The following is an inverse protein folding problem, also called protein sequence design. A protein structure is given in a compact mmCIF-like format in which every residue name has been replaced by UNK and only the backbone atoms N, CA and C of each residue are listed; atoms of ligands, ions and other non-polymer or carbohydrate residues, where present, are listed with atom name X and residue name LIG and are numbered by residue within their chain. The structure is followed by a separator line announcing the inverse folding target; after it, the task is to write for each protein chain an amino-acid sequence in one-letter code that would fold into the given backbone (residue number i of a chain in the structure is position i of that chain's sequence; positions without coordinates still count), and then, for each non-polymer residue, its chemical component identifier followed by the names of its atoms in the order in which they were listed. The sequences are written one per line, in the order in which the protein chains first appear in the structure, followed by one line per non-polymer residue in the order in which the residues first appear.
data_IF_383523890133
#
_entry.id   IF_383523890133
#
_cell.length_a   1.000
_cell.length_b   1.000
_cell.length_c   1.000
_cell.angle_alpha   90.00
_cell.angle_beta   90.00
_cell.angle_gamma   90.00
#
_symmetry.space_group_name_H-M   'P 1'
#
loop_
_entity.id
_entity.type
_entity.pdbx_description
1 polymer ?
#
# COMPACT_ATOMS: atom_id res chain seq x y z
N UNK A 1 13.43 -20.75 17.13
CA UNK A 1 13.51 -22.03 16.36
C UNK A 1 13.96 -23.21 16.79
N UNK A 2 13.45 -24.21 17.41
CA UNK A 2 14.49 -25.66 17.73
C UNK A 2 14.60 -26.00 16.35
N UNK A 3 15.85 -26.19 16.01
CA UNK A 3 16.38 -27.26 14.75
C UNK A 3 15.72 -28.59 14.79
N UNK A 4 15.64 -29.29 13.61
CA UNK A 4 15.02 -30.50 13.44
C UNK A 4 15.96 -31.18 14.22
N UNK A 5 16.96 -32.30 14.76
CA UNK A 5 17.83 -33.00 15.19
C UNK A 5 18.68 -33.28 14.11
N UNK A 6 18.27 -33.31 12.82
CA UNK A 6 18.87 -34.00 11.60
C UNK A 6 19.51 -32.97 10.75
N UNK A 7 19.52 -31.97 10.83
CA UNK A 7 20.19 -30.97 9.91
C UNK A 7 21.77 -30.78 10.45
N UNK A 8 22.45 -31.18 9.45
CA UNK A 8 24.09 -30.55 9.36
C UNK A 8 24.18 -29.08 9.68
N UNK A 9 25.55 -28.97 10.44
CA UNK A 9 25.97 -27.73 10.48
C UNK A 9 26.00 -26.88 9.39
N UNK A 10 26.39 -27.71 8.26
CA UNK A 10 26.79 -26.72 6.89
C UNK A 10 24.97 -26.62 6.06
N UNK A 11 23.97 -26.92 6.16
CA UNK A 11 22.40 -26.86 6.04
C UNK A 11 22.05 -25.29 6.95
N UNK A 12 22.16 -25.60 8.84
CA UNK A 12 21.94 -24.59 9.37
C UNK A 12 22.78 -23.38 9.12
N UNK A 13 24.11 -23.45 8.38
CA UNK A 13 24.74 -21.94 8.35
C UNK A 13 24.15 -21.16 6.45
N UNK A 14 23.64 -22.56 5.54
CA UNK A 14 23.32 -21.85 4.14
C UNK A 14 21.77 -21.48 4.92
N UNK A 15 20.87 -22.16 5.48
CA UNK A 15 19.61 -21.25 6.06
C UNK A 15 20.41 -19.87 6.63
N UNK A 16 20.79 -19.75 7.53
CA UNK A 16 21.09 -18.58 8.63
C UNK A 16 21.86 -17.62 7.29
N UNK A 17 22.52 -18.03 6.46
CA UNK A 17 22.86 -16.88 5.11
C UNK A 17 21.47 -15.99 4.10
N UNK A 18 20.97 -17.32 4.64
CA UNK A 18 19.80 -17.11 3.04
C UNK A 18 18.62 -16.34 3.77
N UNK A 19 17.80 -16.61 5.14
CA UNK A 19 17.27 -16.30 5.37
C UNK A 19 17.76 -14.49 6.15
N UNK A 20 16.91 -13.51 6.28
CA UNK A 20 16.68 -12.25 5.93
C UNK A 20 16.89 -11.97 7.85
N UNK A 21 17.89 -11.42 8.38
CA UNK A 21 18.84 -11.06 9.12
C UNK A 21 17.80 -9.95 9.60
N UNK A 22 17.28 -9.66 10.90
CA UNK A 22 16.65 -8.33 11.22
C UNK A 22 17.50 -7.42 12.66
N UNK A 23 17.51 -6.57 12.38
CA UNK A 23 18.62 -5.78 13.52
C UNK A 23 17.40 -4.51 13.64
N UNK A 24 16.80 -4.64 14.95
CA UNK A 24 15.93 -3.05 14.99
C UNK A 24 17.35 -2.18 16.20
N UNK A 25 17.75 -1.27 15.58
CA UNK A 25 18.34 0.05 16.13
C UNK A 25 17.58 1.65 16.76
N UNK A 26 17.47 1.58 18.19
CA UNK A 26 16.50 2.91 18.78
C UNK A 26 18.05 4.01 19.33
N UNK A 27 18.94 3.85 19.02
CA UNK A 27 19.55 4.39 19.58
C UNK A 27 21.08 5.19 19.05
N UNK A 28 21.21 4.82 17.51
CA UNK A 28 21.73 5.50 16.81
C UNK A 28 21.12 6.52 16.05
N UNK A 29 20.32 6.87 15.83
CA UNK A 29 19.90 7.66 15.53
C UNK A 29 18.52 8.79 16.64
N UNK A 30 18.63 9.97 16.66
CA UNK A 30 17.54 10.56 17.72
C UNK A 30 16.18 10.82 17.41
N UNK A 31 15.86 10.70 16.33
CA UNK A 31 14.38 10.80 15.71
C UNK A 31 13.63 10.10 14.95
N UNK A 32 14.18 8.68 14.97
CA UNK A 32 13.86 7.69 14.21
C UNK A 32 14.67 6.40 14.78
N UNK A 33 13.74 4.93 14.70
CA UNK A 33 13.99 3.52 14.89
C UNK A 33 14.82 3.57 13.91
N UNK A 34 15.88 2.63 13.64
CA UNK A 34 16.74 1.93 12.34
C UNK A 34 15.88 0.39 12.52
N UNK A 35 15.29 0.09 11.59
CA UNK A 35 15.52 -1.26 10.75
C UNK A 35 16.26 -1.62 10.08
N UNK A 36 17.34 -2.59 10.11
CA UNK A 36 18.11 -3.02 8.76
C UNK A 36 17.96 -4.53 8.97
N UNK A 37 17.63 -4.53 7.63
CA UNK A 37 17.17 -6.10 6.94
C UNK A 37 18.67 -6.41 6.03
N UNK A 38 19.19 -7.57 6.75
CA UNK A 38 20.37 -8.13 5.49
C UNK A 38 20.43 -9.37 5.22
N UNK A 39 20.23 -10.09 3.69
CA UNK A 39 20.20 -11.71 3.10
C UNK A 39 21.11 -11.74 2.30
N UNK A 40 21.43 -12.98 2.18
CA UNK A 40 22.00 -13.55 0.76
C UNK A 40 21.01 -13.57 0.05
N UNK A 41 19.70 -13.65 -0.07
CA UNK A 41 18.35 -14.45 -0.72
C UNK A 41 17.94 -13.01 -1.22
N UNK A 42 17.75 -13.02 -3.08
CA UNK A 42 17.62 -11.51 -3.78
C UNK A 42 16.62 -11.09 -3.98
N UNK A 43 15.70 -12.07 -3.87
CA UNK A 43 14.29 -11.90 -4.50
C UNK A 43 13.11 -11.61 -3.33
N UNK A 44 12.12 -10.44 -3.39
CA UNK A 44 11.42 -10.43 -2.54
C UNK A 44 10.98 -9.82 -1.88
N UNK A 45 12.65 -10.01 -0.56
CA UNK A 45 12.91 -9.50 0.40
C UNK A 45 12.46 -7.59 0.66
N UNK A 46 12.95 -6.97 -0.36
CA UNK A 46 12.32 -5.20 -0.15
C UNK A 46 10.82 -5.38 -0.13
N UNK A 47 9.91 -5.74 -0.67
CA UNK A 47 8.82 -5.72 -0.61
C UNK A 47 7.99 -6.18 0.12
N UNK A 48 8.60 -7.71 0.56
CA UNK A 48 7.72 -7.78 2.07
C UNK A 48 8.31 -6.95 3.32
N UNK A 49 9.65 -6.61 3.38
CA UNK A 49 9.94 -5.55 4.38
C UNK A 49 8.89 -4.30 4.56
N UNK A 50 9.21 -3.97 3.32
CA UNK A 50 8.19 -2.48 3.24
C UNK A 50 6.31 -2.91 3.51
N UNK A 51 6.11 -4.26 3.07
CA UNK A 51 5.03 -4.65 2.90
C UNK A 51 4.40 -4.46 5.08
N UNK A 52 5.61 -5.65 5.87
CA UNK A 52 5.48 -5.83 7.23
C UNK A 52 4.75 -4.14 7.86
N UNK A 53 6.18 -3.57 6.86
CA UNK A 53 6.36 -2.07 8.00
C UNK A 53 5.43 -0.95 7.72
N UNK A 54 4.43 -1.17 6.57
CA UNK A 54 3.11 -0.36 6.30
C UNK A 54 1.99 -1.46 6.72
N UNK A 55 2.15 -2.67 7.42
CA UNK A 55 0.87 -3.04 7.81
C UNK A 55 0.77 -2.81 9.37
N UNK A 56 1.88 -2.46 9.87
CA UNK A 56 1.95 -1.72 11.33
C UNK A 56 1.51 -0.39 11.19
N UNK A 57 0.76 0.04 10.07
CA UNK A 57 1.18 1.70 10.00
C UNK A 57 2.33 2.17 10.55
N UNK A 58 3.13 1.99 10.22
CA UNK A 58 4.69 2.47 10.24
C UNK A 58 5.11 3.58 9.03
N UNK A 59 5.38 4.88 8.98
CA UNK A 59 6.03 6.17 8.77
C UNK A 59 7.75 5.56 8.19
N UNK A 60 7.69 5.34 6.77
CA UNK A 60 9.37 5.16 6.78
C UNK A 60 9.99 6.77 6.38
N UNK A 61 10.61 7.29 6.85
CA UNK A 61 11.46 8.93 6.64
C UNK A 61 12.82 8.64 5.73
N UNK A 62 13.14 7.86 5.87
CA UNK A 62 14.59 8.06 4.84
C UNK A 62 14.32 6.18 4.71
N UNK A 63 14.99 6.06 3.53
CA UNK A 63 15.80 4.48 3.48
C UNK A 63 16.25 4.13 2.76
N UNK A 64 17.68 3.43 2.74
CA UNK A 64 18.65 3.05 1.81
C UNK A 64 18.45 1.59 1.46
N UNK A 65 18.40 0.96 0.28
CA UNK A 65 17.97 0.10 -0.50
C UNK A 65 20.19 -0.36 -1.12
N UNK A 66 20.49 -1.31 -0.70
CA UNK A 66 21.78 -1.48 -1.68
C UNK A 66 21.70 -3.37 -1.94
N UNK A 67 21.74 -3.60 -3.01
CA UNK A 67 21.75 -5.09 -3.09
C UNK A 67 23.62 -5.12 -4.30
N UNK A 68 24.09 -5.34 -3.51
CA UNK A 68 25.63 -6.26 -4.23
C UNK A 68 26.01 -7.42 -4.55
N UNK A 69 26.20 -7.86 -5.56
CA UNK A 69 26.12 -9.01 -5.82
C UNK A 69 25.28 -10.35 -5.30
N UNK A 70 25.86 -10.99 -3.83
CA UNK A 70 25.10 -11.92 -3.44
C UNK A 70 24.48 -12.03 -2.32
N UNK A 71 24.62 -10.32 -1.35
CA UNK A 71 24.37 -9.63 -0.46
C UNK A 71 23.20 -8.45 -0.78
N UNK A 72 22.53 -8.14 0.36
CA UNK A 72 21.73 -7.27 0.34
C UNK A 72 21.35 -6.59 1.73
N UNK A 73 21.18 -5.45 1.74
CA UNK A 73 21.29 -4.49 3.36
C UNK A 73 20.49 -3.70 2.82
N UNK A 74 19.18 -3.48 3.32
CA UNK A 74 18.31 -2.51 3.14
C UNK A 74 18.06 -1.46 4.67
N UNK A 75 18.54 -0.27 4.90
CA UNK A 75 17.98 0.40 5.83
C UNK A 75 17.14 1.38 6.22
N UNK A 76 15.86 0.88 6.69
CA UNK A 76 14.61 1.97 6.97
C UNK A 76 14.62 2.61 8.42
N UNK A 77 14.16 4.32 8.02
CA UNK A 77 14.35 5.25 9.52
C UNK A 77 12.51 4.90 9.71
N UNK A 78 12.60 4.15 10.31
CA UNK A 78 10.73 4.16 10.66
C UNK A 78 10.43 4.58 12.32
N UNK A 79 9.15 5.52 12.22
CA UNK A 79 7.97 5.99 12.72
C UNK A 79 7.25 5.93 12.78
N UNK A 80 6.27 5.87 14.58
CA UNK A 80 5.38 5.17 14.57
C UNK A 80 3.86 6.70 13.93
N UNK A 81 2.98 6.46 14.18
CA UNK A 81 2.15 7.55 12.77
C UNK A 81 1.97 9.05 14.04
N UNK A 82 2.95 8.90 15.06
CA UNK A 82 2.90 10.57 15.51
C UNK A 82 4.28 10.87 15.29
N UNK A 83 5.05 10.16 14.31
CA UNK A 83 6.76 10.45 14.13
C UNK A 83 7.62 10.39 15.63
N UNK A 84 7.19 9.49 16.17
CA UNK A 84 7.91 9.01 17.42
C UNK A 84 8.72 7.74 17.34
N UNK A 85 9.71 7.20 17.77
CA UNK A 85 10.09 6.55 17.80
C UNK A 85 9.60 5.21 18.39
N UNK A 86 10.09 4.03 17.88
CA UNK A 86 9.35 2.95 17.98
C UNK A 86 9.79 2.40 19.73
N UNK A 87 8.24 2.31 20.70
CA UNK A 87 9.34 1.90 22.28
C UNK A 87 8.48 0.67 22.45
N UNK A 88 7.28 0.29 21.81
CA UNK A 88 6.95 -1.15 21.84
C UNK A 88 7.78 -2.53 21.81
N UNK A 89 8.17 -3.14 22.40
CA UNK A 89 8.89 -3.96 22.44
C UNK A 89 7.85 -5.72 21.48
N UNK A 90 6.72 -5.06 21.58
CA UNK A 90 5.84 -6.38 20.94
C UNK A 90 5.79 -6.11 19.54
N UNK A 91 5.50 -4.66 19.06
CA UNK A 91 5.89 -4.30 17.54
C UNK A 91 6.95 -4.65 17.20
N UNK A 92 8.17 -4.37 17.89
CA UNK A 92 9.82 -4.52 17.21
C UNK A 92 10.27 -6.01 17.10
N UNK A 93 9.54 -7.09 18.27
CA UNK A 93 9.47 -8.22 18.10
C UNK A 93 8.93 -9.03 17.18
N UNK A 94 7.67 -8.45 16.68
CA UNK A 94 6.77 -8.70 15.46
C UNK A 94 7.29 -8.39 14.42
N UNK A 95 8.23 -7.43 14.32
CA UNK A 95 8.77 -6.78 13.04
C UNK A 95 9.88 -7.95 12.99
N UNK A 96 10.73 -8.23 13.85
CA UNK A 96 11.71 -8.81 13.60
C UNK A 96 11.45 -10.52 13.32
N UNK A 97 10.44 -10.84 13.73
CA UNK A 97 9.94 -12.08 13.75
C UNK A 97 9.18 -12.10 12.19
N UNK A 98 8.31 -11.32 11.66
CA UNK A 98 7.91 -11.05 10.36
C UNK A 98 8.43 -11.09 9.46
N UNK A 99 9.55 -10.49 9.41
CA UNK A 99 10.56 -9.99 8.08
C UNK A 99 11.53 -11.45 8.01
N UNK A 100 12.11 -11.88 9.38
CA UNK A 100 12.88 -13.09 9.23
C UNK A 100 12.67 -14.27 9.03
N UNK A 101 11.29 -14.57 8.94
CA UNK A 101 10.14 -15.88 8.90
C UNK A 101 9.66 -15.70 7.16
N UNK A 102 9.86 -14.49 6.51
CA UNK A 102 9.47 -14.43 5.27
C UNK A 102 10.37 -15.54 4.20
N UNK A 103 10.98 -16.55 4.71
CA UNK A 103 11.55 -17.41 4.00
C UNK A 103 11.19 -18.96 4.01
N UNK A 104 10.15 -19.03 5.68
CA UNK A 104 9.50 -20.22 6.00
C UNK A 104 7.89 -20.51 4.48
N UNK A 105 7.54 -21.08 4.13
CA UNK A 105 6.10 -21.55 3.85
C UNK A 105 5.37 -21.48 5.13
N UNK A 106 4.24 -20.46 5.96
CA UNK A 106 3.61 -20.44 6.58
C UNK A 106 3.37 -21.33 7.15
N UNK A 107 3.51 -21.79 8.46
CA UNK A 107 3.09 -22.86 8.87
C UNK A 107 1.96 -22.26 9.00
N UNK A 108 0.81 -23.25 8.84
CA UNK A 108 -0.90 -22.57 9.08
C UNK A 108 -1.21 -22.84 10.55
N UNK A 109 -0.56 -23.08 11.04
CA UNK A 109 -0.24 -23.56 12.48
C UNK A 109 -0.84 -23.13 13.82
N UNK A 110 -0.97 -21.84 13.55
CA UNK A 110 -1.78 -20.99 14.50
C UNK A 110 -2.50 -19.85 14.69
N UNK A 111 -3.98 -19.89 14.28
CA UNK A 111 -5.12 -18.98 14.75
C UNK A 111 -6.37 -19.57 14.47
N UNK A 112 -7.21 -20.04 14.78
CA UNK A 112 -8.33 -20.01 14.35
C UNK A 112 -9.28 -18.80 13.60
N UNK A 113 -8.90 -18.94 12.40
CA UNK A 113 -9.25 -18.12 11.59
C UNK A 113 -11.00 -17.93 11.02
N UNK A 114 -12.39 -17.66 11.08
CA UNK A 114 -13.02 -17.77 10.52
C UNK A 114 -13.06 -17.85 9.17
N UNK A 115 -12.75 -18.31 7.77
CA UNK A 115 -13.13 -18.34 6.61
C UNK A 115 -13.86 -17.52 5.88
N UNK A 116 -13.68 -16.65 4.95
CA UNK A 116 -14.40 -15.79 4.29
C UNK A 116 -14.71 -16.00 2.40
N UNK A 117 -15.82 -15.51 2.38
CA UNK A 117 -16.16 -15.73 0.43
C UNK A 117 -15.09 -14.42 0.15
N UNK A 118 -14.63 -14.31 -0.68
CA UNK A 118 -13.93 -13.10 -1.00
C UNK A 118 -14.16 -12.76 -2.48
N UNK A 119 -14.75 -11.86 -3.14
CA UNK A 119 -14.94 -10.94 -4.19
C UNK A 119 -14.55 -9.96 -4.62
N UNK A 120 -13.71 -10.68 -6.22
CA UNK A 120 -13.11 -9.77 -6.41
C UNK A 120 -13.85 -8.77 -7.61
N UNK A 121 -13.67 -7.55 -7.93
CA UNK A 121 -14.48 -6.57 -8.78
C UNK A 121 -13.28 -5.59 -9.74
N UNK A 122 -13.85 -5.63 -10.91
CA UNK A 122 -12.52 -5.16 -11.46
C UNK A 122 -13.96 -4.39 -12.44
N UNK A 123 -13.67 -3.04 -12.85
CA UNK A 123 -14.32 -2.88 -13.91
C UNK A 123 -14.71 -1.07 -14.20
N UNK A 124 -15.65 -0.47 -15.06
CA UNK A 124 -16.04 0.47 -15.14
C UNK A 124 -16.77 1.18 -13.90
N UNK A 125 -15.58 2.20 -13.59
CA UNK A 125 -16.34 3.29 -12.15
C UNK A 125 -17.70 4.11 -12.95
N UNK A 126 -18.65 4.40 -11.75
CA UNK A 126 -19.79 5.07 -11.99
C UNK A 126 -20.40 5.59 -11.05
N UNK A 127 -20.84 6.83 -10.74
CA UNK A 127 -21.36 7.60 -9.64
C UNK A 127 -22.49 6.52 -9.24
N UNK A 128 -21.83 6.42 -7.76
CA UNK A 128 -23.50 5.34 -6.55
C UNK A 128 -22.90 3.91 -6.94
N UNK A 129 -22.07 3.78 -8.21
CA UNK A 129 -21.76 2.24 -8.45
C UNK A 129 -21.75 1.14 -6.87
N UNK A 130 -20.97 1.82 -5.68
CA UNK A 130 -20.87 1.11 -4.68
C UNK A 130 -22.08 0.88 -4.08
N UNK A 131 -23.26 1.62 -3.87
CA UNK A 131 -24.36 2.12 -3.30
C UNK A 131 -25.04 0.88 -4.04
N UNK A 132 -25.00 0.21 -5.40
CA UNK A 132 -25.73 -0.83 -6.00
C UNK A 132 -25.02 -1.87 -5.67
N UNK A 133 -23.72 -1.71 -5.45
CA UNK A 133 -22.99 -3.39 -5.34
C UNK A 133 -23.69 -3.54 -3.61
N UNK A 134 -23.48 -2.82 -2.65
CA UNK A 134 -23.44 -3.05 -1.39
C UNK A 134 -25.04 -3.32 -1.46
N UNK A 135 -26.21 -2.29 -2.40
CA UNK A 135 -27.66 -2.91 -2.19
C UNK A 135 -27.89 -4.51 -2.36
N UNK A 136 -27.36 -5.06 -3.80
CA UNK A 136 -27.18 -6.32 -4.09
C UNK A 136 -26.75 -7.24 -2.90
N UNK A 137 -25.54 -7.26 -2.37
CA UNK A 137 -25.17 -7.81 -0.85
C UNK A 137 -26.08 -8.26 -0.06
N UNK A 138 -26.92 -6.77 0.14
CA UNK A 138 -27.81 -7.00 1.07
C UNK A 138 -29.29 -7.50 0.81
N UNK A 139 -29.24 -7.57 -0.20
CA UNK A 139 -30.79 -7.85 -1.21
C UNK A 139 -30.33 -9.56 -0.82
N UNK A 140 -29.22 -10.11 -1.33
CA UNK A 140 -28.76 -11.38 -1.53
C UNK A 140 -27.91 -11.94 -0.26
N UNK A 141 -28.51 -11.37 1.03
CA UNK A 141 -28.51 -11.71 2.62
C UNK A 141 -27.36 -11.95 2.42
N UNK A 142 -26.24 -11.00 2.11
CA UNK A 142 -24.67 -11.30 2.46
C UNK A 142 -24.37 -10.09 3.39
N UNK A 143 -23.68 -10.41 4.50
CA UNK A 143 -23.12 -9.28 5.11
C UNK A 143 -21.67 -9.31 4.89
N UNK A 144 -21.08 -8.21 4.85
CA UNK A 144 -19.81 -7.54 4.42
C UNK A 144 -19.28 -7.47 5.28
N UNK A 145 -17.82 -8.10 5.94
CA UNK A 145 -16.90 -8.02 6.76
C UNK A 145 -16.02 -7.47 6.75
N UNK A 146 -15.43 -7.00 5.29
CA UNK A 146 -14.35 -6.31 5.01
C UNK A 146 -14.53 -5.95 3.49
N UNK A 147 -14.27 -4.74 3.28
CA UNK A 147 -14.03 -4.55 1.76
C UNK A 147 -13.05 -3.24 1.63
N UNK A 148 -12.21 -3.29 0.74
CA UNK A 148 -11.60 -2.29 0.39
C UNK A 148 -11.59 -2.17 -1.39
N UNK A 149 -12.00 -0.76 -1.46
CA UNK A 149 -12.35 -0.42 -2.86
C UNK A 149 -11.41 0.91 -3.29
N UNK A 150 -10.48 1.04 -4.45
CA UNK A 150 -10.24 2.29 -5.30
C UNK A 150 -10.65 2.81 -6.73
N UNK A 151 -11.13 3.52 -6.67
CA UNK A 151 -11.12 4.30 -7.96
C UNK A 151 -10.22 5.14 -8.57
N UNK A 152 -9.62 5.24 -9.73
CA UNK A 152 -8.93 5.85 -10.52
C UNK A 152 -9.38 5.83 -11.93
N UNK A 153 -9.59 7.27 -12.37
CA UNK A 153 -9.33 7.08 -13.80
C UNK A 153 -10.80 6.82 -14.67
N UNK A 154 -12.08 6.44 -13.42
CA UNK A 154 -12.89 6.12 -14.39
C UNK A 154 -13.43 4.22 -13.86
N UNK A 155 -12.26 3.61 -13.79
CA UNK A 155 -11.98 2.03 -13.46
C UNK A 155 -11.89 2.53 -12.00
N UNK A 156 -12.48 1.07 -11.38
CA UNK A 156 -13.02 0.66 -10.13
C UNK A 156 -12.27 -1.03 -9.87
N UNK A 157 -11.71 -0.79 -8.60
CA UNK A 157 -11.45 -2.33 -8.26
C UNK A 157 -11.69 -2.64 -6.89
N UNK A 158 -12.37 -3.47 -6.57
CA UNK A 158 -12.97 -3.89 -5.02
C UNK A 158 -12.60 -5.30 -4.77
N UNK A 159 -12.19 -5.57 -3.13
CA UNK A 159 -11.98 -6.39 -2.72
C UNK A 159 -13.23 -6.48 -1.47
N UNK A 160 -13.59 -7.96 -1.26
CA UNK A 160 -15.10 -7.40 -0.51
C UNK A 160 -15.04 -8.62 -0.05
N UNK A 161 -14.47 -9.22 1.68
CA UNK A 161 -14.86 -10.31 1.72
C UNK A 161 -16.41 -10.01 2.50
N UNK A 162 -16.96 -10.95 2.29
CA UNK A 162 -18.75 -11.29 2.86
C UNK A 162 -18.61 -12.72 3.41
N UNK A 163 -19.71 -12.73 4.63
CA UNK A 163 -20.68 -14.11 5.33
C UNK A 163 -21.72 -14.16 4.16
N UNK A 164 -22.69 -15.30 4.74
CA UNK A 164 -24.05 -15.45 4.81
C UNK A 164 -24.24 -14.92 5.88
N UNK A 165 -25.64 -14.10 5.82
CA UNK A 165 -25.83 -13.17 7.13
C UNK A 165 -26.92 -13.84 7.71
N UNK A 166 -27.23 -15.66 7.06
CA UNK A 166 -28.01 -16.48 8.17
C UNK A 166 -27.80 -17.57 9.03
N UNK A 167 -26.48 -17.99 8.03
CA UNK A 167 -25.51 -18.75 8.56
C UNK A 167 -24.61 -18.17 9.25
N UNK A 168 -23.72 -17.10 9.37
CA UNK A 168 -22.43 -16.72 9.93
C UNK A 168 -21.32 -17.15 9.14
N UNK A 169 -22.07 -18.37 8.33
CA UNK A 169 -20.31 -19.09 7.62
C UNK A 169 -19.97 -18.27 5.81
N UNK A 170 -18.87 -18.57 5.39
CA UNK A 170 -19.05 -18.44 4.33
C UNK A 170 -19.75 -18.76 3.61
N UNK A 171 -20.24 -17.75 2.25
CA UNK A 171 -21.04 -18.52 0.88
C UNK A 171 -20.30 -19.12 0.24
N UNK A 172 -20.53 -20.79 0.66
CA UNK A 172 -20.38 -22.02 -0.18
C UNK A 172 -21.57 -22.78 -1.01
N UNK A 173 -22.61 -22.28 -1.30
CA UNK A 173 -23.64 -22.59 -1.76
C UNK A 173 -23.80 -21.69 -3.42
N UNK A 174 -23.64 -22.88 -4.17
CA UNK A 174 -22.82 -22.93 -5.91
C UNK A 174 -23.95 -22.02 -6.35
N UNK A 175 -25.27 -22.04 -6.17
CA UNK A 175 -26.24 -21.28 -6.90
C UNK A 175 -26.91 -19.90 -5.88
N UNK A 176 -25.89 -19.41 -4.37
CA UNK A 176 -26.02 -18.46 -3.90
C UNK A 176 -24.92 -17.85 -4.85
N UNK A 177 -24.21 -18.48 -5.33
CA UNK A 177 -22.83 -17.64 -5.61
C UNK A 177 -23.10 -17.31 -6.79
N UNK A 178 -23.71 -18.26 -7.55
CA UNK A 178 -23.94 -17.36 -8.99
C UNK A 178 -24.90 -16.95 -9.15
N UNK A 179 -25.94 -16.63 -8.48
CA UNK A 179 -26.91 -15.38 -8.61
C UNK A 179 -26.09 -14.39 -7.93
N UNK A 180 -24.90 -14.29 -7.06
CA UNK A 180 -24.02 -12.90 -6.68
C UNK A 180 -23.23 -12.76 -7.88
N UNK A 181 -23.06 -13.30 -8.65
CA UNK A 181 -22.02 -13.12 -10.00
C UNK A 181 -22.90 -12.64 -10.80
N UNK A 182 -24.26 -13.01 -11.54
CA UNK A 182 -24.86 -12.85 -12.47
C UNK A 182 -25.52 -11.47 -11.88
N UNK A 183 -25.56 -11.02 -10.70
CA UNK A 183 -26.26 -9.58 -10.11
C UNK A 183 -25.27 -8.78 -10.50
N UNK A 184 -23.99 -8.89 -9.77
CA UNK A 184 -22.80 -8.22 -10.04
C UNK A 184 -22.98 -8.02 -11.12
N UNK A 185 -22.57 -8.83 -12.30
CA UNK A 185 -21.82 -8.39 -13.38
C UNK A 185 -23.13 -7.85 -14.40
N UNK A 186 -24.39 -7.82 -13.63
CA UNK A 186 -25.09 -6.45 -14.63
C UNK A 186 -25.09 -5.01 -14.32
N UNK A 187 -24.54 -5.39 -12.66
CA UNK A 187 -23.81 -3.68 -12.12
C UNK A 187 -22.58 -2.95 -12.71
N UNK A 188 -22.24 -3.63 -12.85
CA UNK A 188 -20.57 -3.79 -13.02
C UNK A 188 -20.36 -3.73 -14.65
N UNK A 189 -20.16 -2.99 -15.07
CA UNK A 189 -20.40 -2.45 -16.93
C UNK A 189 -18.71 -3.19 -17.33
N UNK A 190 -18.20 -3.79 -18.08
CA UNK A 190 -17.25 -4.10 -18.58
C UNK A 190 -16.72 -4.63 -17.79
N UNK A 191 -17.14 -6.03 -16.43
CA UNK A 191 -16.70 -6.11 -15.47
C UNK A 191 -16.01 -7.73 -15.41
N UNK A 192 -15.05 -7.72 -14.65
CA UNK A 192 -14.58 -9.13 -14.35
C UNK A 192 -15.21 -9.35 -13.13
N UNK A 193 -15.47 -10.26 -12.62
CA UNK A 193 -16.05 -10.58 -11.56
C UNK A 193 -15.47 -11.88 -11.09
N UNK A 194 -14.70 -11.92 -10.30
CA UNK A 194 -14.15 -13.51 -9.73
C UNK A 194 -14.56 -13.52 -8.22
N UNK A 195 -15.59 -14.57 -8.06
CA UNK A 195 -15.89 -14.97 -6.36
C UNK A 195 -14.09 -16.04 -6.46
N UNK A 196 -13.85 -16.31 -5.07
CA UNK A 196 -12.68 -17.28 -4.61
C UNK A 196 -13.22 -17.37 -2.76
N UNK A 197 -13.90 -18.47 -2.62
CA UNK A 197 -13.65 -19.27 -1.09
C UNK A 197 -12.04 -19.58 -0.98
N UNK A 198 -11.36 -18.54 0.34
CA UNK A 198 -10.17 -18.94 0.63
C UNK A 198 -9.97 -19.12 1.70
N UNK A 199 -9.71 -19.88 2.75
CA UNK A 199 -9.42 -20.13 3.76
C UNK A 199 -8.14 -19.79 4.36
N UNK A 200 -7.84 -18.28 3.92
CA UNK A 200 -6.57 -17.23 3.85
C UNK A 200 -6.79 -16.62 5.16
N UNK A 201 -5.65 -17.05 5.86
CA UNK A 201 -5.46 -15.60 7.24
C UNK A 201 -6.07 -14.50 6.57
N UNK A 202 -6.25 -13.49 7.90
CA UNK A 202 -7.30 -12.12 7.42
C UNK A 202 -5.77 -11.47 6.96
N UNK A 203 -6.08 -11.15 5.76
CA UNK A 203 -5.22 -10.85 5.02
C UNK A 203 -4.50 -9.22 5.63
N UNK A 204 -3.57 -9.21 6.28
CA UNK A 204 -2.88 -7.99 6.32
C UNK A 204 -2.90 -7.27 5.63
N UNK A 205 -3.13 -5.97 5.49
CA UNK A 205 -3.66 -4.75 5.02
C UNK A 205 -3.14 -4.53 3.80
N UNK A 206 -2.12 -4.64 3.29
CA UNK A 206 -0.63 -4.68 2.85
C UNK A 206 -1.23 -5.44 1.47
N UNK A 207 -1.80 -7.11 2.01
CA UNK A 207 -2.06 -8.19 0.61
C UNK A 207 -3.01 -7.50 0.11
N UNK A 208 -4.04 -7.32 0.80
CA UNK A 208 -5.20 -6.72 -0.28
C UNK A 208 -5.53 -5.16 -1.27
N UNK A 209 -4.31 -4.58 -0.80
CA UNK A 209 -3.51 -3.36 -1.27
C UNK A 209 -2.35 -4.16 -2.37
N UNK A 210 -1.88 -5.27 -2.18
CA UNK A 210 -1.06 -5.47 -3.55
C UNK A 210 -2.22 -5.96 -4.73
N UNK A 211 -3.55 -6.91 -4.21
CA UNK A 211 -4.13 -7.02 -5.05
C UNK A 211 -4.82 -6.56 -5.62
N UNK A 212 -5.61 -5.26 -4.84
CA UNK A 212 -5.88 -3.88 -5.76
C UNK A 212 -4.68 -3.62 -6.32
N UNK A 213 -3.74 -3.22 -6.59
CA UNK A 213 -2.81 -2.64 -7.30
C UNK A 213 -2.92 -3.99 -8.87
N UNK A 214 -2.68 -4.99 -8.38
CA UNK A 214 -2.48 -6.07 -9.28
C UNK A 214 -3.98 -6.03 -10.35
N UNK A 215 -4.95 -5.82 -9.70
CA UNK A 215 -6.46 -5.97 -9.97
C UNK A 215 -5.97 -4.58 -11.11
N UNK A 216 -6.38 -3.26 -10.79
CA UNK A 216 -5.94 -1.87 -11.57
C UNK A 216 -5.01 -2.07 -12.85
N UNK A 217 -3.70 -2.60 -12.23
CA UNK A 217 -2.89 -2.69 -13.58
C UNK A 217 -3.02 -3.94 -14.74
N UNK A 218 -3.65 -5.02 -14.38
CA UNK A 218 -4.02 -5.81 -15.57
C UNK A 218 -5.16 -4.87 -16.22
N UNK A 219 -6.01 -3.73 -15.34
CA UNK A 219 -7.14 -3.30 -15.84
C UNK A 219 -6.75 -2.31 -17.15
N UNK A 220 -5.26 -1.75 -16.63
CA UNK A 220 -4.85 -1.13 -17.93
C UNK A 220 -5.23 0.95 -17.23
N UNK A 221 -5.95 0.24 -16.03
CA UNK A 221 -5.88 2.40 -15.65
C UNK A 221 -4.62 2.60 -15.97
N UNK A 222 -3.16 2.58 -15.97
CA UNK A 222 -2.76 3.62 -16.34
C UNK A 222 -2.05 4.02 -17.70
N UNK A 223 -3.12 3.66 -18.49
CA UNK A 223 -3.17 4.23 -20.12
C UNK A 223 -3.80 5.59 -20.40
N UNK A 224 -4.59 5.98 -19.16
CA UNK A 224 -5.73 7.09 -19.45
C UNK A 224 -4.61 8.32 -18.74
N UNK A 225 -5.47 9.06 -19.71
CA UNK A 225 -4.43 10.64 -19.60
C UNK A 225 -5.28 11.29 -18.56
N UNK A 226 -4.03 11.41 -17.22
CA UNK A 226 -4.72 12.73 -15.92
C UNK A 226 -3.69 13.89 -16.20
N UNK A 227 -4.09 14.56 -16.01
CA UNK A 227 -3.29 15.61 -15.61
C UNK A 227 -2.72 15.72 -14.36
N UNK A 228 -1.59 15.86 -14.08
CA UNK A 228 -0.67 16.26 -13.00
C UNK A 228 -0.52 15.33 -11.68
N UNK A 229 1.33 16.00 -11.46
CA UNK A 229 1.50 15.40 -10.19
C UNK A 229 1.75 13.93 -9.78
N UNK A 230 2.76 12.96 -10.29
CA UNK A 230 3.71 12.89 -9.38
C UNK A 230 4.70 13.15 -10.60
N UNK A 231 5.86 13.97 -10.64
CA UNK A 231 6.67 13.70 -11.53
C UNK A 231 7.65 12.66 -11.24
N UNK A 232 7.85 11.86 -12.01
CA UNK A 232 8.25 10.65 -12.44
C UNK A 232 9.21 10.59 -13.41
N UNK A 233 10.28 9.91 -13.54
CA UNK A 233 11.59 10.34 -14.68
C UNK A 233 12.04 8.88 -14.49
N UNK A 234 12.29 8.78 -15.54
CA UNK A 234 13.41 7.39 -16.49
C UNK A 234 14.55 7.54 -16.61
N UNK A 235 15.63 7.41 -16.51
CA UNK A 235 16.87 7.80 -17.30
C UNK A 235 17.98 6.19 -17.03
N UNK A 236 18.26 6.23 -18.47
CA UNK A 236 19.53 5.08 -18.70
C UNK A 236 20.86 5.29 -18.05
N UNK A 237 21.49 4.06 -16.86
CA UNK A 237 22.59 4.03 -17.31
C UNK A 237 23.87 3.59 -17.64
N UNK A 238 24.18 3.54 -18.85
CA UNK A 238 24.60 2.89 -19.50
C UNK A 238 25.66 1.94 -19.19
N UNK A 239 26.80 2.91 -18.84
CA UNK A 239 27.85 2.34 -18.01
C UNK A 239 27.95 1.20 -16.88
N UNK A 240 26.96 1.18 -16.06
CA UNK A 240 26.74 0.20 -15.24
C UNK A 240 25.46 -0.56 -15.55
N UNK A 241 24.62 -0.41 -16.39
CA UNK A 241 23.50 -1.34 -16.79
C UNK A 241 22.77 -1.28 -16.14
N UNK A 242 22.32 0.34 -15.77
CA UNK A 242 20.88 0.02 -14.50
C UNK A 242 19.91 1.16 -15.26
N UNK A 243 18.90 1.25 -15.23
CA UNK A 243 17.66 2.16 -15.00
C UNK A 243 17.77 2.96 -14.02
N UNK A 244 17.30 4.38 -14.31
CA UNK A 244 17.57 5.13 -12.47
C UNK A 244 15.79 5.71 -12.88
N UNK A 245 15.30 5.60 -11.92
CA UNK A 245 13.92 5.63 -11.75
C UNK A 245 13.87 6.71 -10.65
N UNK A 246 13.62 8.17 -10.41
CA UNK A 246 12.80 9.37 -9.66
C UNK A 246 11.94 9.59 -9.99
N UNK A 247 11.05 9.49 -8.78
CA UNK A 247 10.02 9.63 -8.28
C UNK A 247 10.15 11.21 -7.25
N UNK A 248 9.58 12.23 -7.71
CA UNK A 248 9.17 13.46 -6.77
C UNK A 248 7.47 13.62 -6.42
N UNK A 249 6.89 13.04 -5.26
CA UNK A 249 5.70 13.76 -5.20
C UNK A 249 5.83 14.43 -3.92
N UNK A 250 4.38 14.61 -3.66
CA UNK A 250 3.66 14.65 -2.24
C UNK A 250 4.31 13.64 -1.06
N UNK A 251 5.15 13.28 -0.24
CA UNK A 251 4.78 12.40 0.86
C UNK A 251 3.53 12.31 1.26
N UNK A 252 3.32 10.78 1.43
CA UNK A 252 2.03 9.86 2.35
C UNK A 252 2.42 8.55 2.86
N UNK A 253 1.47 8.14 3.74
CA UNK A 253 1.39 6.86 3.79
C UNK A 253 1.51 6.33 3.26
N UNK A 254 2.26 4.33 2.96
CA UNK A 254 2.38 3.59 1.74
C UNK A 254 3.08 3.88 0.37
N UNK A 255 3.62 5.29 0.35
CA UNK A 255 4.73 5.82 -1.03
C UNK A 255 5.57 4.68 -1.42
N UNK A 256 6.17 4.65 -0.21
CA UNK A 256 7.69 3.17 -0.92
C UNK A 256 6.78 2.41 -1.54
N UNK A 257 5.75 1.70 -0.52
CA UNK A 257 5.17 0.68 -0.88
C UNK A 257 4.62 0.60 -2.21
N UNK A 258 3.87 1.46 -2.85
CA UNK A 258 3.31 1.77 -4.25
C UNK A 258 4.20 1.73 -5.09
N UNK A 259 5.34 2.55 -4.87
CA UNK A 259 6.23 1.85 -5.81
C UNK A 259 7.21 1.07 -6.19
N UNK A 260 7.72 0.19 -5.05
CA UNK A 260 7.93 -1.12 -4.72
C UNK A 260 7.26 -2.26 -5.25
N UNK A 261 5.89 -2.35 -4.81
CA UNK A 261 5.24 -3.21 -5.48
C UNK A 261 4.82 -2.54 -7.22
N UNK A 262 4.70 -1.91 -7.35
CA UNK A 262 4.47 -1.51 -9.39
C UNK A 262 5.66 -2.24 -9.68
N UNK A 263 7.40 -1.65 -9.38
CA UNK A 263 8.45 -2.05 -9.95
C UNK A 263 7.97 -3.61 -9.93
N UNK A 264 8.15 -4.41 -9.10
CA UNK A 264 7.59 -5.78 -8.68
C UNK A 264 6.93 -6.15 -9.42
N UNK A 265 5.53 -5.87 -9.55
CA UNK A 265 4.47 -6.51 -10.49
C UNK A 265 4.71 -6.21 -11.64
N UNK A 266 5.92 -5.18 -12.36
CA UNK A 266 6.58 -5.01 -13.58
C UNK A 266 7.77 -5.84 -14.01
N UNK A 267 8.20 -7.09 -13.22
CA UNK A 267 9.35 -6.96 -13.11
C UNK A 267 11.10 -6.60 -13.25
N UNK A 268 11.05 -5.56 -12.60
CA UNK A 268 12.17 -4.64 -12.04
C UNK A 268 12.62 -5.24 -10.67
N UNK A 269 13.53 -5.43 -10.61
CA UNK A 269 14.74 -5.49 -9.32
C UNK A 269 15.08 -4.54 -8.59
N UNK A 270 14.73 -3.98 -7.41
CA UNK A 270 15.59 -2.45 -7.26
C UNK A 270 16.63 -3.13 -6.39
N UNK A 271 18.15 -2.94 -7.47
CA UNK A 271 19.48 -3.17 -6.49
C UNK A 271 19.65 -1.76 -5.91
N UNK A 272 19.44 -0.63 -5.78
CA UNK A 272 20.14 0.62 -4.89
C UNK A 272 18.40 1.18 -5.30
N UNK A 273 18.48 2.51 -3.89
CA UNK A 273 17.75 3.01 -3.57
C UNK A 273 17.67 3.97 -2.58
N UNK A 274 17.52 5.62 -2.82
CA UNK A 274 17.39 6.49 -2.11
C UNK A 274 16.23 6.67 -1.84
N UNK A 275 15.98 7.10 -0.46
CA UNK A 275 14.30 7.39 0.12
C UNK A 275 14.39 8.51 0.94
N UNK A 276 14.32 9.65 0.87
CA UNK A 276 14.25 11.08 1.72
C UNK A 276 12.77 11.11 1.59
N UNK A 277 12.60 11.91 2.94
CA UNK A 277 10.97 13.13 2.86
C UNK A 277 11.77 13.98 3.40
N UNK A 278 11.71 15.55 2.66
CA UNK A 278 11.87 16.83 3.31
C UNK A 278 10.55 17.59 3.50
N UNK A 279 10.07 17.93 4.49
CA UNK A 279 8.49 18.58 4.60
C UNK A 279 8.22 17.62 4.30
N UNK A 280 6.76 17.69 3.49
CA UNK A 280 5.88 17.50 2.62
C UNK A 280 5.89 16.66 1.44
N UNK A 281 7.35 16.31 0.94
CA UNK A 281 7.67 16.16 -0.09
C UNK A 281 8.45 14.81 -0.15
N UNK A 282 8.53 13.70 -1.05
CA UNK A 282 9.01 12.41 -1.20
C UNK A 282 9.70 12.40 -1.99
N UNK A 283 11.19 12.24 -2.01
CA UNK A 283 12.43 12.15 -2.70
C UNK A 283 12.96 10.55 -3.18
N UNK A 284 12.34 9.85 -4.16
CA UNK A 284 12.89 8.74 -4.36
C UNK A 284 14.02 8.26 -5.53
N UNK A 285 14.68 7.84 -5.74
CA UNK A 285 15.53 7.44 -6.27
C UNK A 285 15.81 5.72 -6.49
N UNK A 286 15.67 5.41 -7.53
CA UNK A 286 15.85 3.78 -7.33
C UNK A 286 16.78 3.40 -8.73
N UNK A 287 17.39 2.34 -8.27
CA UNK A 287 18.44 2.03 -9.76
C UNK A 287 18.13 0.42 -10.29
N UNK A 288 17.41 0.00 -11.17
CA UNK A 288 16.14 -0.91 -11.50
C UNK A 288 16.93 -1.51 -12.42
N UNK A 289 16.85 -2.93 -12.48
CA UNK A 289 16.69 -3.55 -14.01
C UNK A 289 15.90 -4.75 -13.88
N UNK A 290 15.25 -4.99 -15.44
CA UNK A 290 14.25 -5.84 -15.60
C UNK A 290 14.45 -7.46 -14.70
N UNK A 291 14.10 -8.22 -14.43
CA UNK A 291 14.36 -9.77 -14.12
C UNK A 291 15.36 -10.73 -14.81
N UNK A 292 15.01 -9.96 -15.97
CA UNK A 292 15.88 -10.63 -17.32
C UNK A 292 17.73 -9.80 -17.36
N UNK A 293 17.68 -8.78 -16.28
CA UNK A 293 19.28 -8.42 -15.90
C UNK A 293 19.15 -7.00 -17.16
N UNK A 294 18.58 -7.04 -17.54
CA UNK A 294 18.56 -5.51 -18.51
C UNK A 294 17.89 -4.26 -18.29
N UNK A 295 18.97 -3.12 -18.36
CA UNK A 295 17.84 -1.64 -18.49
C UNK A 295 16.71 -2.03 -19.08
N UNK A 296 16.29 -0.51 -19.16
CA UNK A 296 15.06 -0.45 -20.05
C UNK A 296 15.84 0.26 -20.88
N UNK A 297 15.03 -0.79 -22.28
CA UNK A 297 15.74 -0.87 -23.53
C UNK A 297 15.16 0.16 -24.70
N UNK A 298 13.59 0.18 -24.51
CA UNK A 298 12.63 1.11 -24.79
C UNK A 298 12.29 1.78 -24.89
N UNK A 299 11.44 3.00 -25.37
CA UNK A 299 11.21 4.25 -24.94
C UNK A 299 9.51 3.91 -24.60
N UNK A 300 9.16 2.90 -25.50
CA UNK A 300 7.57 2.89 -24.95
C UNK A 300 7.70 1.96 -23.64
N UNK A 301 8.88 0.95 -23.31
CA UNK A 301 8.93 0.49 -21.79
C UNK A 301 8.84 1.77 -20.74
N UNK A 302 9.91 2.62 -21.20
CA UNK A 302 10.23 3.57 -20.73
C UNK A 302 8.87 4.39 -20.16
N UNK A 303 7.96 4.69 -21.36
CA UNK A 303 6.94 5.61 -21.12
C UNK A 303 5.98 4.59 -20.38
N UNK A 304 5.94 3.54 -20.50
CA UNK A 304 5.08 2.72 -19.70
C UNK A 304 5.06 2.36 -17.87
N UNK A 305 6.87 2.40 -17.89
CA UNK A 305 7.03 2.43 -16.59
C UNK A 305 6.42 3.31 -15.42
N UNK A 306 6.83 4.79 -16.44
CA UNK A 306 6.26 6.20 -16.04
C UNK A 306 5.04 6.09 -15.34
N UNK A 307 4.26 5.46 -16.76
CA UNK A 307 2.85 5.87 -16.36
C UNK A 307 2.26 5.12 -15.35
N UNK A 308 2.83 3.84 -14.98
CA UNK A 308 1.92 2.55 -14.22
C UNK A 308 2.92 3.19 -12.47
N UNK A 309 3.84 3.67 -12.62
CA UNK A 309 4.04 4.30 -11.24
C UNK A 309 3.19 5.71 -10.96
N UNK A 310 3.08 6.57 -11.88
CA UNK A 310 2.23 7.66 -12.12
C UNK A 310 0.91 7.59 -11.42
N UNK A 311 0.25 6.27 -12.11
CA UNK A 311 -1.01 5.72 -11.47
C UNK A 311 -1.19 4.71 -10.07
N UNK A 312 0.14 4.65 -10.12
CA UNK A 312 0.24 3.34 -8.91
C UNK A 312 0.08 4.61 -7.21
N UNK A 313 1.04 6.04 -7.71
CA UNK A 313 0.78 7.02 -6.55
C UNK A 313 -0.04 7.07 -6.57
N UNK A 314 -1.07 7.68 -7.91
CA UNK A 314 -2.28 8.64 -7.86
C UNK A 314 -3.36 8.01 -7.40
N UNK A 315 -3.47 6.47 -7.68
CA UNK A 315 -4.58 5.71 -6.97
C UNK A 315 -5.13 5.68 -5.67
N UNK A 316 -3.79 6.40 -4.29
CA UNK A 316 -4.14 6.40 -2.99
C UNK A 316 -3.46 8.32 -3.09
N UNK A 317 -3.58 8.78 -3.97
CA UNK A 317 -3.49 10.40 -3.44
C UNK A 317 -4.79 10.80 -3.48
N UNK A 318 -5.48 10.71 -2.24
CA UNK A 318 -6.89 10.44 -1.75
C UNK A 318 -7.06 11.61 -1.84
N UNK A 319 -7.92 12.05 -3.39
CA UNK A 319 -8.38 13.12 -3.53
C UNK A 319 -9.97 12.74 -2.83
N UNK A 320 -10.47 14.12 -2.20
CA UNK A 320 -11.71 13.92 -1.32
C UNK A 320 -11.88 14.28 0.05
N UNK A 321 -12.90 14.43 0.79
CA UNK A 321 -13.27 14.56 2.35
C UNK A 321 -13.02 13.55 2.91
N UNK A 322 -12.45 13.17 4.04
CA UNK A 322 -12.56 11.46 4.91
C UNK A 322 -13.42 11.77 5.26
N UNK A 323 -14.53 10.74 5.37
CA UNK A 323 -15.74 10.32 6.05
C UNK A 323 -15.51 9.02 7.12
N UNK A 324 -15.83 9.68 8.20
CA UNK A 324 -15.58 8.18 9.17
C UNK A 324 -17.24 7.69 9.59
N UNK A 325 -17.61 6.33 9.34
CA UNK A 325 -18.93 5.90 9.53
C UNK A 325 -18.48 4.88 10.92
N UNK A 326 -18.95 5.46 12.34
CA UNK A 326 -18.74 4.75 13.24
C UNK A 326 -19.99 4.54 14.26
N UNK A 327 -20.45 2.98 14.30
CA UNK A 327 -21.45 2.83 14.67
C UNK A 327 -21.28 1.76 15.95
N UNK A 328 -21.81 1.69 16.91
CA UNK A 328 -21.72 0.54 18.09
C UNK A 328 -22.73 -0.36 18.15
N UNK A 329 -24.26 -0.45 16.94
CA UNK A 329 -24.87 -1.53 17.02
C UNK A 329 -25.55 -0.99 15.30
N UNK A 330 -24.38 -1.27 14.03
CA UNK A 330 -24.51 -1.27 13.32
C UNK A 330 -25.42 -2.42 12.84
N UNK A 331 -26.84 -1.84 12.77
CA UNK A 331 -28.15 -1.91 12.45
C UNK A 331 -27.78 -2.76 10.65
N UNK A 332 -28.60 -4.17 10.12
CA UNK A 332 -28.25 -4.68 9.73
C UNK A 332 -27.91 -4.08 7.87
N UNK A 333 -28.74 -2.94 7.91
CA UNK A 333 -28.52 -2.31 6.56
C UNK A 333 -27.70 -1.01 6.75
N UNK A 334 -27.08 -0.37 7.61
CA UNK A 334 -26.34 0.64 8.31
C UNK A 334 -25.55 1.18 6.55
N UNK A 335 -24.50 0.30 6.15
CA UNK A 335 -23.72 0.42 4.89
C UNK A 335 -24.38 1.02 3.44
N UNK A 336 -25.81 -0.25 3.84
CA UNK A 336 -26.27 0.35 2.26
C UNK A 336 -27.48 1.26 2.34
N UNK A 337 -27.56 2.15 3.54
CA UNK A 337 -28.67 3.22 3.51
C UNK A 337 -27.36 4.26 3.32
N UNK A 338 -26.00 4.46 4.37
CA UNK A 338 -24.81 5.56 4.22
C UNK A 338 -24.61 5.68 2.50
N UNK A 339 -24.62 4.59 1.79
CA UNK A 339 -23.53 4.89 0.69
C UNK A 339 -24.79 5.13 -0.24
N UNK A 340 -25.83 4.52 0.19
CA UNK A 340 -26.91 5.51 -0.53
C UNK A 340 -27.51 6.78 -0.42
N UNK A 341 -27.17 7.11 0.63
CA UNK A 341 -27.15 8.93 1.20
C UNK A 341 -26.28 9.40 0.62
N UNK A 342 -25.00 8.75 -0.01
CA UNK A 342 -23.66 9.75 -0.19
C UNK A 342 -24.20 9.74 -1.60
N UNK A 343 -24.41 8.63 -2.26
CA UNK A 343 -25.08 8.88 -3.90
C UNK A 343 -26.33 9.76 -4.25
N UNK A 344 -27.35 9.63 -3.34
CA UNK A 344 -28.83 10.47 -3.06
C UNK A 344 -28.25 12.43 -3.47
N UNK A 345 -26.90 11.99 -2.20
CA UNK A 345 -26.62 14.19 -2.55
C UNK A 345 -25.64 14.48 -3.18
N UNK A 346 -25.23 13.41 -4.21
CA UNK A 346 -24.39 13.39 -5.49
C UNK A 346 -23.28 13.72 -4.83
N UNK A 347 -22.66 13.03 -4.00
CA UNK A 347 -21.43 12.23 -4.06
C UNK A 347 -20.86 11.18 -4.68
N UNK A 348 -19.29 10.96 -4.87
CA UNK A 348 -19.11 9.70 -5.60
C UNK A 348 -17.90 9.53 -4.69
N UNK A 349 -18.02 7.73 -3.90
CA UNK A 349 -16.61 7.59 -3.28
C UNK A 349 -15.12 7.03 -4.16
N UNK A 350 -14.51 7.82 -3.56
CA UNK A 350 -13.00 7.74 -4.50
C UNK A 350 -12.44 6.76 -4.04
N UNK A 351 -12.50 6.52 -2.64
CA UNK A 351 -11.84 5.50 -1.84
C UNK A 351 -13.00 5.10 -0.87
N UNK A 352 -12.87 3.17 -0.01
CA UNK A 352 -13.20 3.14 0.92
C UNK A 352 -12.64 1.64 1.91
N UNK A 353 -12.24 1.84 2.47
CA UNK A 353 -12.19 1.09 3.60
C UNK A 353 -13.19 0.91 4.71
N UNK A 354 -13.76 -0.60 4.98
CA UNK A 354 -14.66 -0.90 5.59
C UNK A 354 -13.93 -2.06 5.99
N UNK A 355 -14.01 -2.16 7.39
CA UNK A 355 -13.81 -3.08 8.62
C UNK A 355 -14.93 -3.70 9.47
N UNK A 356 -15.27 -4.69 9.67
CA UNK A 356 -16.33 -5.21 11.11
C UNK A 356 -15.52 -5.77 11.97
N UNK A 357 -14.04 -6.24 12.00
CA UNK A 357 -13.19 -6.52 12.85
C UNK A 357 -13.06 -5.61 14.21
N UNK A 358 -13.70 -5.59 15.14
CA UNK A 358 -13.29 -4.92 16.18
C UNK A 358 -14.64 -4.86 17.79
N UNK A 359 -14.48 -4.23 18.52
CA UNK A 359 -15.58 -3.56 19.28
C UNK A 359 -16.30 -2.46 18.92
N UNK A 360 -15.85 -1.96 17.97
CA UNK A 360 -17.09 -0.84 17.07
C UNK A 360 -16.67 -1.15 15.83
N UNK A 361 -17.06 -1.33 14.97
CA UNK A 361 -17.02 -1.23 13.21
C UNK A 361 -16.88 0.33 12.80
N UNK A 362 -15.29 0.63 12.04
CA UNK A 362 -14.81 1.62 11.87
C UNK A 362 -14.88 1.50 10.04
N UNK A 363 -16.00 2.29 9.10
CA UNK A 363 -15.74 2.24 7.97
C UNK A 363 -15.02 3.63 7.67
N UNK A 364 -14.46 4.02 6.90
CA UNK A 364 -13.49 5.34 6.28
C UNK A 364 -13.86 5.30 4.79
N UNK A 365 -14.43 6.50 4.51
CA UNK A 365 -14.84 6.91 2.95
C UNK A 365 -14.02 8.22 2.74
N UNK A 366 -13.48 8.23 1.60
CA UNK A 366 -13.14 9.25 0.92
C UNK A 366 -13.88 9.74 -0.15
N UNK A 367 -14.24 11.19 -0.62
CA UNK A 367 -15.99 11.43 -1.07
C UNK A 367 -15.27 12.76 -1.93
N UNK A 368 -16.05 13.08 -3.13
CA UNK A 368 -16.01 14.01 -3.75
C UNK A 368 -17.19 14.00 -4.49
N UNK A 369 -17.35 15.25 -4.92
CA UNK A 369 -18.35 15.21 -5.93
C UNK A 369 -18.79 14.31 -6.78
N UNK A 370 -19.76 14.50 -7.90
CA UNK A 370 -19.86 13.52 -9.20
C UNK A 370 -18.94 13.50 -10.07
N UNK A 371 -18.22 14.93 -10.09
CA UNK A 371 -17.64 15.37 -10.82
C UNK A 371 -15.94 15.27 -10.61
N UNK A 372 -15.97 14.38 -9.67
CA UNK A 372 -14.20 14.45 -9.12
C UNK A 372 -13.26 15.38 -7.99
N UNK A 373 -14.80 16.71 -8.06
CA UNK A 373 -14.05 17.81 -7.43
C UNK A 373 -14.28 17.99 -5.77
N UNK A 374 -13.69 18.38 -4.91
CA UNK A 374 -14.03 18.84 -3.37
C UNK A 374 -15.67 18.72 -3.57
N UNK A 375 -16.30 18.26 -2.78
CA UNK A 375 -17.72 18.20 -1.92
C UNK A 375 -18.04 19.42 -1.51
N UNK A 376 -19.10 20.19 -2.03
CA UNK A 376 -19.55 21.03 -0.83
C UNK A 376 -19.81 21.41 0.83
N UNK A 377 -19.24 21.93 1.10
CA UNK A 377 -19.66 21.94 2.74
C UNK A 377 -21.11 21.71 3.08
N UNK A 378 -22.36 22.65 2.47
CA UNK A 378 -23.58 22.17 2.65
C UNK A 378 -23.69 20.97 2.78
N UNK A 379 -23.56 20.47 1.65
CA UNK A 379 -23.76 19.04 0.63
C UNK A 379 -23.09 17.99 2.10
N UNK A 380 -22.32 17.97 2.83
CA UNK A 380 -21.58 17.39 3.32
C UNK A 380 -22.13 17.20 4.91
N UNK A 381 -22.53 18.40 5.32
CA UNK A 381 -23.27 18.62 6.77
C UNK A 381 -24.73 18.03 6.51
N UNK A 382 -25.59 18.43 5.14
CA UNK A 382 -26.59 17.44 4.94
C UNK A 382 -26.59 16.07 5.27
N UNK A 383 -25.45 15.32 4.64
CA UNK A 383 -25.43 14.27 4.78
C UNK A 383 -25.27 13.61 5.61
N UNK A 384 -24.32 14.39 6.48
CA UNK A 384 -23.98 13.59 8.72
C UNK A 384 -25.64 13.89 8.95
N UNK A 385 -26.22 15.22 8.91
CA UNK A 385 -27.61 15.38 9.66
C UNK A 385 -28.45 14.28 8.93
N UNK A 386 -28.64 13.67 8.26
CA UNK A 386 -29.10 12.72 7.67
C UNK A 386 -28.96 11.31 8.53
N UNK A 387 -27.71 10.43 8.13
CA UNK A 387 -27.10 9.84 8.93
C UNK A 387 -26.80 9.73 10.28
N UNK A 388 -26.87 10.86 10.99
CA UNK A 388 -26.80 11.20 12.19
C UNK A 388 -25.23 11.36 12.39
N UNK A 389 -25.24 12.83 13.20
CA UNK A 389 -23.87 13.42 14.03
C UNK A 389 -22.72 12.66 14.48
N UNK A 390 -23.56 11.43 15.35
CA UNK A 390 -23.00 10.54 16.31
C UNK A 390 -22.44 9.07 15.51
N UNK A 391 -22.88 8.90 14.28
CA UNK A 391 -22.98 7.84 13.67
C UNK A 391 -21.52 8.14 12.56
N UNK A 392 -21.51 9.21 11.49
CA UNK A 392 -21.20 10.07 10.78
C UNK A 392 -19.87 11.15 11.05
N UNK A 393 -18.54 10.84 10.90
CA UNK A 393 -17.57 12.45 11.39
C UNK A 393 -16.96 12.84 9.97
N UNK A 394 -17.09 13.54 9.33
CA UNK A 394 -15.96 14.64 8.66
C UNK A 394 -14.95 14.46 9.19
N UNK A 395 -13.57 14.09 8.40
CA UNK A 395 -12.17 14.63 9.10
C UNK A 395 -11.56 15.67 8.03
N UNK A 396 -11.22 16.49 8.61
CA UNK A 396 -10.15 17.44 7.63
C UNK A 396 -9.12 17.07 7.84
N UNK A 397 -8.15 15.81 6.96
CA UNK A 397 -7.08 15.79 6.78
C UNK A 397 -6.02 16.78 6.51
N UNK A 398 -5.67 17.38 7.54
CA UNK A 398 -4.75 18.78 8.10
C UNK A 398 -3.45 17.43 8.29
N UNK A 399 -2.47 18.22 7.01
CA UNK A 399 -1.03 17.54 7.29
C UNK A 399 -0.61 18.26 8.25
N UNK A 400 -0.11 16.85 9.11
CA UNK A 400 0.59 17.47 10.71
C UNK A 400 2.00 18.29 10.10
N UNK A 401 0.84 19.44 10.56
CA UNK A 401 2.48 20.94 10.72
C UNK A 401 3.41 20.57 11.70
N UNK A 402 4.41 19.90 11.00
CA UNK A 402 5.62 19.83 11.88
C UNK A 402 6.14 21.49 12.08
N UNK A 403 5.84 21.91 13.16
CA UNK A 403 6.62 23.73 13.40
C UNK A 403 8.01 23.38 13.70
N UNK A 404 8.65 23.32 13.00
CA UNK A 404 10.35 24.18 13.08
C UNK A 404 10.56 25.04 12.55
N UNK A 405 10.65 26.37 13.85
CA UNK A 405 11.38 27.46 13.76
C UNK A 405 12.03 27.20 12.83
N UNK A 406 12.69 27.70 11.70
CA UNK A 406 13.66 28.31 11.24
C UNK A 406 14.82 29.51 12.03
N UNK A 407 15.91 29.16 12.18
CA UNK A 407 16.40 30.21 12.53
C UNK A 407 17.33 30.95 10.95
N UNK A 408 17.30 31.99 10.66
CA UNK A 408 18.18 33.05 10.11
C UNK A 408 18.76 32.34 8.38
N UNK A 409 18.11 33.14 7.77
CA UNK A 409 18.57 33.77 6.03
C UNK A 409 20.24 33.34 6.09
N UNK A 410 20.79 32.43 5.16
CA UNK A 410 21.57 33.23 4.01
C UNK A 410 21.38 32.78 2.86
N UNK A 411 20.96 33.54 1.68
CA UNK A 411 20.53 33.09 0.36
C UNK A 411 21.93 32.51 -0.36
N UNK A 412 21.33 31.68 -0.93
CA UNK A 412 22.13 31.02 -2.49
C UNK A 412 21.38 30.12 -2.78
N UNK A 413 20.52 30.38 -4.16
CA UNK A 413 19.97 29.66 -4.83
C UNK A 413 21.06 28.95 -6.32
N UNK A 414 20.72 27.48 -6.46
CA UNK A 414 21.23 27.23 -7.38
C UNK A 414 20.25 26.68 -8.24
N UNK A 415 19.95 27.34 -9.80
CA UNK A 415 19.14 26.66 -10.78
C UNK A 415 20.35 26.05 -11.03
N UNK A 416 19.86 24.75 -11.03
CA UNK A 416 20.80 23.54 -12.68
C UNK A 416 20.46 22.36 -12.07
N UNK A 417 20.06 21.47 -13.28
CA UNK A 417 20.10 20.11 -13.23
C UNK A 417 21.05 19.14 -12.67
N UNK A 418 21.20 17.80 -12.09
CA UNK A 418 22.34 17.14 -11.90
C UNK A 418 22.57 17.22 -10.01
N UNK A 419 22.17 16.24 -9.42
CA UNK A 419 22.30 15.97 -8.25
C UNK A 419 22.67 14.39 -8.77
N UNK A 420 23.75 14.44 -8.89
CA UNK A 420 24.44 12.71 -9.48
C UNK A 420 25.87 12.60 -8.70
N UNK A 421 25.75 11.57 -7.98
CA UNK A 421 26.88 10.83 -7.14
C UNK A 421 27.96 10.82 -6.43
N UNK A 422 27.49 11.92 -4.80
CA UNK A 422 28.23 12.66 -4.28
C UNK A 422 27.82 11.99 -2.49
N UNK A 423 26.50 11.63 -2.69
CA UNK A 423 26.11 11.13 -1.39
C UNK A 423 26.39 9.63 -0.70
N UNK A 424 26.32 8.92 -1.90
CA UNK A 424 26.39 7.43 -2.07
C UNK A 424 28.05 6.99 -1.70
N UNK A 425 28.62 7.70 -2.38
CA UNK A 425 29.98 7.71 -1.85
C UNK A 425 30.79 7.97 0.24
N UNK A 426 29.82 9.26 0.56
CA UNK A 426 30.05 9.91 1.55
C UNK A 426 29.86 9.22 3.16
N UNK A 427 28.50 7.97 2.78
CA UNK A 427 27.95 7.82 3.78
C UNK A 427 28.59 6.16 3.91
N UNK A 428 29.04 5.21 2.87
CA UNK A 428 29.63 3.92 2.45
C UNK A 428 30.84 4.28 2.97
N UNK A 429 31.65 5.54 3.14
CA UNK A 429 33.02 5.80 3.41
C UNK A 429 33.02 5.24 5.14
N UNK A 430 32.10 5.75 6.06
CA UNK A 430 31.78 5.61 7.34
C UNK A 430 31.13 4.54 7.79
N UNK A 431 31.26 3.32 6.48
CA UNK A 431 31.05 2.17 6.98
C UNK A 431 31.81 0.90 6.85
N UNK A 432 33.06 1.70 6.61
CA UNK A 432 34.27 0.84 6.33
C UNK A 432 34.58 -0.05 4.97
N UNK A 433 33.42 0.10 4.26
CA UNK A 433 33.39 -0.77 2.73
C UNK A 433 34.10 -0.74 1.80
N UNK A 434 34.79 0.74 1.68
CA UNK A 434 35.62 0.61 1.04
C UNK A 434 37.57 1.49 1.25
N UNK A 435 37.78 0.30 0.86
CA UNK A 435 39.84 0.78 1.31
C UNK A 435 39.94 1.34 -0.10
N UNK A 436 40.89 1.93 -0.42
CA UNK A 436 40.81 3.22 -1.20
C UNK A 436 42.64 2.16 -2.25
N UNK A 437 42.30 1.88 -3.37
CA UNK A 437 43.71 1.83 -3.89
C UNK A 437 43.87 3.37 -4.72
N UNK A 438 44.85 3.64 -4.09
CA UNK A 438 45.23 4.90 -5.00
C UNK A 438 45.79 4.36 -6.35
#
# INVERSE_FOLDING_TARGET
MEWPKSLDEYEKLVIRMNNPRVVIDNADCATATLVKVDSARKDGILLEAVQVLTDLDLSIRKAYISSDGRWFMDVFHVTDRHGQKLTDESVISYIERSISSAGDEADPGSCGLEALTNLELVGTDRPGLLSEVIAVLTDLRCSVVEAKLWTHKGRIAALISVKDEDSGTPVEDSDKIRRIEARLRNVVRGATTALSSSSTEAAGGTRADRRLHQMMFADRDYELRGGGQPSVSVQNWAERGYSIVNVQCSDRPKLLFDVVCTLTDMKYVVFHGTIDTIGDRAYQEFYIRHSDGSPISSEAERQRVIQCLQAAIDRRASEGLRLELCVADPGRRLLAEATRTFRENGLSVTSAEMSTKGEIPVNVFYVTDAGGHPADRKTIEDVIKRIGAGSLKACEDRPLRTGQKRPGSDRDEPSGLLYLGNLVKRNLYNLGLIRSCS
#
